data_IF_391685906027
#
_entry.id   IF_391685906027
#
_cell.length_a   1.000
_cell.length_b   1.000
_cell.length_c   1.000
_cell.angle_alpha   90.00
_cell.angle_beta   90.00
_cell.angle_gamma   90.00
#
_symmetry.space_group_name_H-M   'P 1'
#
loop_
_entity.id
_entity.type
_entity.pdbx_description
1 polymer ?
#
# COMPACT_ATOMS: atom_id res chain seq x y z
N UNK A 1 -16.38 -43.06 -44.24
CA UNK A 1 -17.03 -42.16 -43.82
C UNK A 1 -18.75 -42.47 -43.26
N UNK A 2 -18.38 -42.98 -41.97
CA UNK A 2 -19.73 -43.48 -40.97
C UNK A 2 -19.16 -42.49 -40.29
N UNK A 3 -19.97 -41.34 -39.77
CA UNK A 3 -20.38 -40.77 -38.75
C UNK A 3 -21.75 -41.03 -37.77
N UNK A 4 -20.76 -41.69 -36.82
CA UNK A 4 -21.45 -42.15 -35.73
C UNK A 4 -21.35 -40.88 -34.92
N UNK A 5 -22.89 -40.65 -34.35
CA UNK A 5 -23.18 -39.81 -33.47
C UNK A 5 -22.69 -40.42 -32.15
N UNK A 6 -21.97 -40.04 -30.80
CA UNK A 6 -21.76 -40.30 -30.07
C UNK A 6 -22.66 -40.39 -29.16
N UNK A 7 -23.92 -41.65 -29.20
CA UNK A 7 -25.11 -41.45 -28.77
C UNK A 7 -25.05 -40.59 -26.87
N UNK A 8 -26.10 -39.99 -26.83
CA UNK A 8 -25.78 -38.88 -25.98
C UNK A 8 -26.45 -40.44 -24.61
N UNK A 9 -25.70 -40.93 -24.33
CA UNK A 9 -26.08 -42.33 -23.10
C UNK A 9 -26.04 -41.74 -21.09
N UNK A 10 -25.71 -40.41 -21.20
CA UNK A 10 -25.31 -39.60 -20.04
C UNK A 10 -27.04 -38.76 -20.19
N UNK A 11 -27.81 -38.89 -21.06
CA UNK A 11 -29.24 -38.21 -21.37
C UNK A 11 -30.35 -39.32 -21.28
N UNK A 12 -29.47 -40.58 -21.85
CA UNK A 12 -30.04 -41.67 -21.76
C UNK A 12 -30.19 -42.16 -20.37
N UNK A 13 -29.22 -42.19 -19.53
CA UNK A 13 -29.42 -42.62 -18.11
C UNK A 13 -30.49 -41.43 -17.47
N UNK A 14 -30.32 -40.05 -17.85
CA UNK A 14 -31.19 -38.91 -17.08
C UNK A 14 -32.39 -39.08 -16.82
N UNK A 15 -32.99 -39.91 -18.30
CA UNK A 15 -34.17 -40.04 -18.92
C UNK A 15 -34.68 -41.42 -18.05
N UNK A 16 -34.29 -42.61 -17.48
CA UNK A 16 -34.76 -43.46 -16.60
C UNK A 16 -35.16 -42.84 -15.24
N UNK A 17 -34.48 -41.85 -14.78
CA UNK A 17 -35.15 -40.87 -13.83
C UNK A 17 -36.46 -40.38 -13.33
N UNK A 18 -37.33 -40.79 -12.32
CA UNK A 18 -38.86 -40.05 -12.60
C UNK A 18 -38.54 -38.81 -12.48
N UNK A 19 -39.53 -38.09 -12.89
CA UNK A 19 -39.58 -36.83 -12.93
C UNK A 19 -40.07 -35.79 -11.98
N UNK A 20 -39.88 -36.14 -10.89
CA UNK A 20 -39.44 -35.47 -9.49
C UNK A 20 -37.88 -35.38 -9.40
N UNK A 21 -37.24 -36.61 -9.45
CA UNK A 21 -35.91 -36.61 -9.17
C UNK A 21 -35.57 -36.14 -10.00
N UNK A 22 -35.61 -35.57 -11.38
CA UNK A 22 -34.97 -34.99 -12.15
C UNK A 22 -35.75 -33.38 -12.03
N UNK A 23 -36.31 -33.03 -11.52
CA UNK A 23 -37.18 -31.95 -11.18
C UNK A 23 -36.30 -31.26 -10.15
N UNK A 24 -36.29 -32.05 -8.92
CA UNK A 24 -35.46 -31.64 -7.66
C UNK A 24 -33.86 -31.30 -8.08
N UNK A 25 -33.45 -32.51 -8.95
CA UNK A 25 -31.45 -31.90 -9.39
C UNK A 25 -31.75 -30.57 -10.64
N UNK A 26 -32.80 -30.35 -11.33
CA UNK A 26 -32.43 -29.00 -11.57
C UNK A 26 -32.66 -27.81 -10.71
N UNK A 27 -33.74 -28.07 -9.99
CA UNK A 27 -33.60 -27.04 -9.28
C UNK A 27 -32.27 -26.60 -7.94
N UNK A 28 -31.52 -27.66 -7.79
CA UNK A 28 -30.53 -28.03 -7.04
C UNK A 28 -29.28 -27.54 -8.16
N UNK A 29 -29.44 -27.81 -9.05
CA UNK A 29 -28.34 -26.90 -10.21
C UNK A 29 -28.73 -25.82 -10.41
N UNK A 30 -29.52 -24.81 -10.12
CA UNK A 30 -30.00 -23.21 -10.10
C UNK A 30 -29.48 -22.88 -8.96
N UNK A 31 -28.66 -23.59 -7.95
CA UNK A 31 -28.03 -23.36 -6.42
C UNK A 31 -29.18 -23.07 -5.99
N UNK A 32 -30.22 -23.16 -5.87
CA UNK A 32 -31.72 -23.82 -4.72
C UNK A 32 -31.00 -24.16 -3.45
N UNK A 33 -31.78 -23.63 -2.54
CA UNK A 33 -31.47 -24.89 -0.92
C UNK A 33 -31.98 -25.88 -1.18
N UNK A 34 -31.85 -26.57 -0.24
CA UNK A 34 -32.88 -27.92 0.17
C UNK A 34 -33.75 -27.37 0.76
N UNK A 35 -34.20 -26.46 1.78
CA UNK A 35 -35.21 -26.14 2.35
C UNK A 35 -36.23 -25.23 0.94
N UNK A 36 -35.96 -24.82 0.37
CA UNK A 36 -37.08 -24.03 -0.91
C UNK A 36 -36.83 -25.40 -2.16
N UNK A 37 -35.97 -26.13 -2.04
CA UNK A 37 -36.59 -27.39 -2.86
C UNK A 37 -37.11 -28.42 -2.55
N UNK A 38 -37.44 -28.42 -0.98
CA UNK A 38 -38.47 -28.93 -0.40
C UNK A 38 -39.84 -28.47 0.12
N UNK A 39 -39.40 -27.62 0.04
CA UNK A 39 -41.18 -26.34 -0.11
C UNK A 39 -41.75 -26.32 -1.37
N UNK A 40 -40.63 -26.37 -2.89
CA UNK A 40 -41.09 -26.98 -4.29
C UNK A 40 -42.15 -27.91 -4.60
N UNK A 41 -41.81 -28.93 -3.63
CA UNK A 41 -42.16 -29.87 -3.79
C UNK A 41 -42.95 -31.09 -2.79
N UNK A 42 -43.26 -30.11 -1.35
CA UNK A 42 -44.47 -30.27 -0.53
C UNK A 42 -43.48 -31.14 0.44
N UNK A 43 -42.30 -31.02 0.85
CA UNK A 43 -41.36 -32.44 1.37
C UNK A 43 -40.56 -30.92 2.56
N UNK A 44 -39.76 -31.95 3.34
CA UNK A 44 -39.55 -30.99 4.51
C UNK A 44 -37.89 -31.12 3.45
N UNK A 45 -37.13 -29.76 4.53
CA UNK A 45 -36.06 -30.22 4.06
C UNK A 45 -34.53 -31.11 3.88
N UNK A 46 -35.16 -31.94 4.95
CA UNK A 46 -34.25 -33.55 5.24
C UNK A 46 -35.02 -34.73 3.61
N UNK A 47 -36.17 -34.72 3.94
CA UNK A 47 -36.96 -35.41 3.10
C UNK A 47 -35.95 -35.10 1.94
N UNK A 48 -35.89 -33.55 1.01
CA UNK A 48 -35.83 -33.49 -0.20
C UNK A 48 -33.86 -33.82 -0.18
N UNK A 49 -32.96 -33.41 0.37
CA UNK A 49 -31.63 -34.03 0.74
C UNK A 49 -31.93 -35.67 0.06
N UNK A 50 -33.13 -36.65 1.20
CA UNK A 50 -32.22 -37.84 1.25
C UNK A 50 -32.89 -38.08 -0.25
N UNK A 51 -33.83 -37.34 -0.77
CA UNK A 51 -34.25 -38.04 -2.38
C UNK A 51 -33.57 -37.37 -3.28
N UNK A 52 -32.88 -36.79 -3.47
CA UNK A 52 -31.90 -35.73 -4.25
C UNK A 52 -31.20 -36.64 -4.29
N UNK A 53 -29.93 -37.54 -2.77
CA UNK A 53 -29.16 -38.33 -2.62
C UNK A 53 -28.98 -39.64 -3.53
N UNK A 54 -30.50 -40.04 -3.26
CA UNK A 54 -31.05 -41.38 -4.08
C UNK A 54 -30.96 -41.06 -5.19
N UNK A 55 -31.69 -39.91 -5.81
CA UNK A 55 -31.94 -39.98 -7.46
C UNK A 55 -29.90 -39.62 -8.18
N UNK A 56 -29.41 -39.10 -7.46
CA UNK A 56 -27.64 -38.94 -7.57
C UNK A 56 -26.90 -40.47 -7.49
N UNK A 57 -27.76 -41.33 -6.68
CA UNK A 57 -27.03 -42.58 -6.72
C UNK A 57 -27.56 -43.58 -7.79
N UNK A 58 -28.67 -43.93 -7.81
CA UNK A 58 -29.22 -44.60 -9.00
C UNK A 58 -28.92 -43.61 -10.43
N UNK A 59 -28.77 -42.37 -10.83
CA UNK A 59 -28.03 -42.07 -11.75
C UNK A 59 -26.32 -42.58 -11.78
N UNK A 60 -25.57 -42.64 -11.26
CA UNK A 60 -24.31 -43.49 -10.54
C UNK A 60 -24.73 -45.00 -11.24
N UNK A 61 -25.18 -45.68 -10.65
CA UNK A 61 -25.60 -46.82 -10.73
C UNK A 61 -25.83 -47.16 -12.77
N UNK A 62 -26.34 -46.56 -13.00
CA UNK A 62 -27.05 -46.54 -14.50
C UNK A 62 -25.26 -45.95 -15.21
N UNK A 63 -24.94 -45.38 -14.92
CA UNK A 63 -23.59 -44.84 -14.91
C UNK A 63 -22.42 -45.81 -15.16
N UNK A 64 -22.49 -46.56 -14.18
CA UNK A 64 -21.65 -47.38 -13.71
C UNK A 64 -21.85 -48.80 -14.82
N UNK A 65 -23.68 -49.65 -15.28
CA UNK A 65 -23.17 -50.20 -15.70
C UNK A 65 -23.71 -50.05 -17.44
N UNK A 66 -23.93 -48.57 -17.95
CA UNK A 66 -23.47 -48.37 -19.07
C UNK A 66 -21.77 -48.10 -19.78
N UNK A 67 -20.98 -47.46 -18.70
CA UNK A 67 -19.69 -46.94 -19.32
C UNK A 67 -18.93 -47.14 -17.96
N UNK A 68 -18.58 -48.37 -17.47
CA UNK A 68 -17.70 -48.78 -15.99
C UNK A 68 -16.57 -48.02 -15.94
N UNK A 69 -16.02 -47.60 -17.24
CA UNK A 69 -14.50 -46.49 -16.67
C UNK A 69 -15.19 -44.61 -16.76
N UNK A 70 -15.80 -43.96 -16.75
CA UNK A 70 -16.93 -43.10 -16.60
C UNK A 70 -15.91 -42.18 -15.58
N UNK A 71 -15.88 -42.87 -14.37
CA UNK A 71 -15.67 -42.24 -13.16
C UNK A 71 -13.66 -42.04 -14.02
N UNK A 72 -12.88 -43.18 -14.16
CA UNK A 72 -11.75 -42.83 -14.47
C UNK A 72 -11.35 -41.69 -15.58
N UNK A 73 -12.16 -41.78 -16.08
CA UNK A 73 -12.37 -40.57 -17.31
C UNK A 73 -12.32 -39.41 -16.82
N UNK A 74 -13.70 -39.37 -16.18
CA UNK A 74 -13.97 -37.72 -15.83
C UNK A 74 -12.77 -37.47 -14.53
N UNK A 75 -11.96 -38.08 -13.81
CA UNK A 75 -11.46 -37.84 -12.95
C UNK A 75 -9.70 -37.84 -13.71
N UNK A 76 -8.96 -38.25 -14.70
CA UNK A 76 -8.50 -37.99 -15.47
C UNK A 76 -7.61 -36.68 -15.76
N UNK A 77 -8.43 -35.78 -15.89
CA UNK A 77 -8.04 -34.17 -16.49
C UNK A 77 -7.68 -33.39 -14.87
N UNK A 78 -8.36 -33.92 -13.88
CA UNK A 78 -7.75 -33.27 -12.82
C UNK A 78 -6.36 -33.78 -12.51
N UNK A 79 -5.51 -34.72 -13.03
CA UNK A 79 -4.16 -35.17 -12.95
C UNK A 79 -3.58 -34.00 -12.96
N UNK A 80 -3.55 -33.38 -13.89
CA UNK A 80 -2.78 -32.28 -14.86
C UNK A 80 -3.71 -31.02 -14.36
N UNK A 81 -4.62 -30.74 -13.69
CA UNK A 81 -5.17 -29.42 -13.04
C UNK A 81 -5.92 -29.35 -12.35
N UNK A 82 -5.73 -28.03 -11.25
CA UNK A 82 -6.12 -28.11 -10.15
C UNK A 82 -7.51 -27.14 -10.41
N UNK A 83 -8.28 -27.27 -11.72
CA UNK A 83 -9.72 -27.30 -11.96
C UNK A 83 -9.67 -27.46 -13.02
N UNK A 84 -11.08 -27.80 -13.34
CA UNK A 84 -11.30 -28.38 -14.93
C UNK A 84 -12.76 -27.82 -14.84
N UNK A 85 -13.19 -27.00 -16.63
CA UNK A 85 -14.41 -26.25 -16.77
C UNK A 85 -15.58 -27.71 -16.84
N UNK A 86 -16.81 -27.30 -16.82
CA UNK A 86 -18.03 -27.92 -17.73
C UNK A 86 -18.36 -28.42 -18.60
N UNK A 87 -17.34 -27.36 -19.53
CA UNK A 87 -17.25 -27.42 -20.83
C UNK A 87 -16.30 -28.50 -21.14
N UNK A 88 -15.03 -28.41 -20.80
CA UNK A 88 -14.41 -29.54 -20.60
C UNK A 88 -14.72 -31.10 -20.42
N UNK A 89 -15.56 -31.28 -19.40
CA UNK A 89 -16.26 -32.55 -19.04
C UNK A 89 -17.09 -32.66 -19.73
N UNK A 90 -18.12 -31.65 -20.44
CA UNK A 90 -19.00 -32.23 -21.30
C UNK A 90 -18.25 -32.91 -22.84
N UNK A 91 -17.05 -33.19 -22.84
CA UNK A 91 -16.63 -33.65 -23.55
C UNK A 91 -16.39 -35.53 -23.43
N UNK A 92 -16.85 -35.69 -21.91
CA UNK A 92 -16.52 -36.92 -21.38
C UNK A 92 -18.00 -37.51 -20.85
N UNK A 93 -18.55 -36.32 -20.62
CA UNK A 93 -20.35 -36.26 -20.04
C UNK A 93 -20.84 -35.46 -20.36
N UNK A 94 -21.41 -35.89 -22.00
CA UNK A 94 -22.51 -35.30 -22.86
C UNK A 94 -23.88 -34.86 -22.26
N UNK A 95 -24.02 -33.89 -22.28
CA UNK A 95 -24.97 -33.88 -21.27
C UNK A 95 -25.74 -32.32 -21.78
N UNK A 96 -26.76 -32.10 -22.44
CA UNK A 96 -26.89 -31.13 -23.08
C UNK A 96 -27.05 -29.70 -22.10
N UNK A 97 -28.03 -30.29 -21.33
CA UNK A 97 -28.62 -29.52 -20.01
C UNK A 97 -27.35 -28.77 -18.78
N UNK A 98 -26.57 -30.15 -18.86
CA UNK A 98 -25.35 -30.77 -17.95
C UNK A 98 -25.80 -30.55 -16.50
N UNK A 99 -27.50 -31.11 -16.27
CA UNK A 99 -27.94 -31.02 -14.95
C UNK A 99 -27.20 -32.20 -14.20
N UNK A 100 -27.46 -33.85 -14.95
CA UNK A 100 -27.10 -34.92 -15.56
C UNK A 100 -25.39 -35.11 -15.04
N UNK A 101 -24.67 -34.19 -15.79
CA UNK A 101 -23.21 -34.20 -15.34
C UNK A 101 -22.72 -33.58 -14.14
N UNK A 102 -23.63 -32.36 -14.03
CA UNK A 102 -22.73 -31.54 -12.54
C UNK A 102 -24.14 -32.49 -11.24
N UNK A 103 -24.90 -33.67 -11.54
CA UNK A 103 -25.59 -34.21 -10.64
C UNK A 103 -24.21 -35.73 -10.18
N UNK A 104 -23.55 -36.35 -11.28
CA UNK A 104 -22.75 -37.27 -11.19
C UNK A 104 -21.26 -36.78 -10.61
N UNK A 105 -20.83 -35.62 -11.34
CA UNK A 105 -19.94 -34.76 -10.47
C UNK A 105 -19.83 -34.26 -8.89
N UNK A 106 -21.00 -34.14 -8.26
CA UNK A 106 -21.18 -34.15 -6.87
C UNK A 106 -20.92 -35.50 -6.49
N UNK A 107 -21.03 -36.47 -6.96
CA UNK A 107 -21.15 -38.03 -6.48
C UNK A 107 -19.56 -38.55 -6.72
N UNK A 108 -18.94 -37.34 -7.29
CA UNK A 108 -17.31 -37.47 -7.54
C UNK A 108 -16.37 -36.84 -6.30
N UNK A 109 -17.30 -36.36 -5.15
CA UNK A 109 -16.99 -35.42 -4.61
C UNK A 109 -15.93 -33.92 -5.48
N UNK A 110 -16.32 -33.94 -6.12
CA UNK A 110 -15.70 -32.72 -7.01
C UNK A 110 -16.89 -31.65 -6.53
N UNK A 111 -16.27 -29.94 -6.37
CA UNK A 111 -16.87 -28.88 -5.71
C UNK A 111 -16.76 -28.03 -6.50
N UNK A 112 -17.89 -26.97 -6.85
CA UNK A 112 -17.45 -25.69 -7.32
C UNK A 112 -16.33 -25.04 -6.85
N UNK A 113 -14.98 -24.10 -6.56
CA UNK A 113 -14.10 -23.75 -5.56
C UNK A 113 -15.08 -22.41 -5.60
N UNK A 114 -14.30 -21.85 -4.16
CA UNK A 114 -15.34 -20.68 -3.42
C UNK A 114 -14.32 -19.59 -3.59
N UNK A 115 -14.47 -18.29 -4.18
CA UNK A 115 -13.02 -17.56 -3.92
C UNK A 115 -13.63 -16.31 -3.35
N UNK A 116 -12.83 -15.44 -2.89
CA UNK A 116 -13.26 -13.79 -2.57
C UNK A 116 -14.19 -13.41 -3.35
N UNK A 117 -13.94 -13.72 -4.57
CA UNK A 117 -15.09 -13.31 -5.65
C UNK A 117 -16.38 -14.01 -5.63
N UNK A 118 -16.30 -15.07 -5.02
CA UNK A 118 -17.77 -15.98 -4.88
C UNK A 118 -17.68 -17.22 -5.63
N UNK A 119 -18.35 -18.41 -5.61
CA UNK A 119 -18.52 -19.37 -6.31
C UNK A 119 -17.70 -19.43 -7.72
N UNK A 120 -16.56 -20.12 -7.83
CA UNK A 120 -16.51 -20.66 -9.78
C UNK A 120 -17.96 -21.75 -10.22
N UNK A 121 -18.83 -20.76 -10.82
CA UNK A 121 -20.00 -21.92 -11.23
C UNK A 121 -19.24 -22.47 -12.54
N UNK A 122 -20.19 -23.97 -12.61
CA UNK A 122 -19.01 -24.29 -14.00
C UNK A 122 -18.41 -25.25 -13.82
N UNK A 123 -17.13 -24.83 -13.13
CA UNK A 123 -15.82 -25.31 -12.65
C UNK A 123 -15.74 -26.09 -11.20
N UNK A 124 -15.05 -27.26 -11.87
CA UNK A 124 -14.82 -28.07 -10.56
C UNK A 124 -13.10 -28.34 -10.35
N UNK A 125 -13.64 -28.80 -9.13
CA UNK A 125 -11.88 -29.23 -8.19
C UNK A 125 -11.99 -30.39 -7.27
N UNK A 126 -10.96 -31.00 -7.07
CA UNK A 126 -11.24 -32.19 -5.67
C UNK A 126 -10.44 -30.88 -4.69
N UNK A 127 -10.09 -30.27 -5.20
CA UNK A 127 -9.37 -29.57 -3.81
C UNK A 127 -9.22 -27.78 -4.26
N UNK A 128 -10.53 -27.55 -3.46
CA UNK A 128 -11.08 -25.83 -3.44
C UNK A 128 -9.35 -25.09 -3.28
N UNK A 129 -8.96 -25.20 -1.81
CA UNK A 129 -8.06 -24.66 -1.31
C UNK A 129 -6.75 -24.18 -2.48
N UNK A 130 -6.22 -25.64 -2.97
CA UNK A 130 -5.39 -25.27 -3.69
C UNK A 130 -5.32 -23.98 -4.77
N UNK A 131 -6.45 -24.21 -5.59
CA UNK A 131 -6.94 -23.19 -6.15
C UNK A 131 -6.58 -21.67 -5.62
N UNK A 132 -7.64 -21.18 -4.45
CA UNK A 132 -7.57 -20.31 -3.71
C UNK A 132 -6.31 -19.78 -3.23
N UNK A 133 -4.91 -21.10 -2.88
CA UNK A 133 -3.69 -20.51 -2.63
C UNK A 133 -3.08 -20.03 -3.97
N UNK A 134 -3.20 -20.95 -5.13
CA UNK A 134 -2.63 -19.89 -6.17
C UNK A 134 -3.09 -18.91 -7.02
N UNK A 135 -4.59 -18.74 -6.97
CA UNK A 135 -5.19 -17.68 -6.98
C UNK A 135 -4.19 -16.26 -5.68
N UNK A 136 -4.06 -16.97 -4.51
CA UNK A 136 -3.62 -15.40 -4.06
C UNK A 136 -2.47 -15.36 -4.37
N UNK A 137 -1.28 -16.34 -4.68
CA UNK A 137 -0.19 -16.30 -5.18
C UNK A 137 0.01 -15.61 -6.61
N UNK A 138 -0.91 -16.10 -7.50
CA UNK A 138 -0.77 -14.61 -8.45
C UNK A 138 -0.50 -13.47 -7.81
N UNK A 139 -1.59 -13.21 -7.13
CA UNK A 139 -2.21 -11.45 -6.38
C UNK A 139 -0.59 -10.98 -5.98
N UNK A 140 0.05 -11.57 -5.45
CA UNK A 140 0.94 -11.09 -4.73
C UNK A 140 2.40 -10.80 -5.66
N UNK A 141 2.17 -11.05 -7.29
CA UNK A 141 3.20 -11.41 -8.35
C UNK A 141 2.53 -9.36 -8.61
N UNK A 142 2.03 -9.20 -8.41
CA UNK A 142 1.63 -7.78 -8.81
C UNK A 142 2.63 -6.54 -8.30
N UNK A 143 2.86 -5.67 -9.33
CA UNK A 143 2.14 -5.11 -10.28
C UNK A 143 2.62 -6.01 -11.08
N UNK A 144 1.66 -6.03 -12.59
CA UNK A 144 1.53 -6.43 -13.77
C UNK A 144 1.44 -5.96 -14.74
N UNK A 145 1.74 -5.83 -16.23
CA UNK A 145 1.09 -5.49 -17.08
C UNK A 145 0.16 -6.12 -17.54
N UNK A 146 -1.04 -5.47 -18.49
CA UNK A 146 -2.39 -6.48 -18.78
C UNK A 146 -2.11 -7.74 -19.63
N UNK A 147 -1.38 -7.57 -20.16
CA UNK A 147 -1.03 -8.98 -20.90
C UNK A 147 -0.43 -9.65 -19.98
N UNK A 148 -0.03 -9.46 -19.17
CA UNK A 148 0.87 -10.50 -18.29
C UNK A 148 0.30 -11.31 -17.31
N UNK A 149 -1.07 -11.30 -16.77
CA UNK A 149 -1.43 -11.88 -16.11
C UNK A 149 -1.94 -13.09 -16.54
N UNK A 150 -2.46 -13.39 -17.31
CA UNK A 150 -2.57 -14.90 -18.13
C UNK A 150 -1.34 -15.76 -17.95
N UNK A 151 -0.27 -15.08 -18.33
CA UNK A 151 1.12 -15.76 -18.46
C UNK A 151 1.78 -16.21 -17.10
N UNK A 152 1.58 -14.97 -16.66
CA UNK A 152 1.60 -15.82 -14.41
C UNK A 152 0.78 -16.45 -14.52
N UNK A 153 -0.40 -16.38 -14.80
CA UNK A 153 -1.42 -17.42 -14.04
C UNK A 153 -1.28 -19.07 -14.66
N UNK A 154 -0.77 -19.17 -15.81
CA UNK A 154 -0.49 -20.35 -16.54
C UNK A 154 1.10 -20.80 -16.05
N UNK A 155 1.70 -19.91 -15.48
CA UNK A 155 3.22 -20.60 -14.72
C UNK A 155 2.99 -20.93 -13.56
N UNK A 156 1.55 -20.40 -12.55
CA UNK A 156 1.13 -20.99 -11.54
C UNK A 156 0.50 -22.19 -11.66
N UNK A 157 0.00 -22.56 -13.07
CA UNK A 157 -0.59 -23.70 -13.16
C UNK A 157 -2.47 -23.72 -12.83
N UNK A 158 -2.91 -22.39 -13.02
CA UNK A 158 -4.40 -21.77 -13.05
C UNK A 158 -4.79 -21.86 -14.48
N UNK A 159 -5.98 -22.88 -14.55
CA UNK A 159 -6.35 -23.37 -15.58
C UNK A 159 -6.93 -21.88 -16.63
N UNK A 160 -6.89 -21.77 -18.02
CA UNK A 160 -7.31 -21.04 -18.60
C UNK A 160 -8.88 -20.59 -18.53
N UNK A 161 -9.59 -21.75 -18.16
CA UNK A 161 -11.04 -21.32 -17.55
C UNK A 161 -11.23 -20.58 -16.56
N UNK A 162 -10.56 -20.08 -15.37
CA UNK A 162 -10.57 -19.54 -14.41
C UNK A 162 -10.97 -17.87 -15.04
N UNK A 163 -11.84 -17.33 -14.82
CA UNK A 163 -12.01 -15.62 -15.11
C UNK A 163 -11.61 -15.14 -13.78
N UNK A 164 -9.99 -15.04 -14.55
CA UNK A 164 -9.09 -14.42 -13.49
C UNK A 164 -9.28 -12.79 -13.38
N UNK A 165 -9.70 -12.25 -14.42
CA UNK A 165 -9.90 -10.51 -14.44
C UNK A 165 -11.01 -10.31 -13.62
N UNK A 166 -12.25 -10.86 -13.43
CA UNK A 166 -13.80 -10.61 -12.71
C UNK A 166 -13.17 -11.31 -11.18
N UNK A 167 -12.58 -11.66 -11.03
CA UNK A 167 -11.79 -12.22 -9.78
C UNK A 167 -11.01 -11.63 -9.20
N UNK A 168 -10.10 -10.85 -9.74
CA UNK A 168 -9.42 -10.13 -9.36
C UNK A 168 -9.38 -8.58 -9.21
N UNK A 169 -10.78 -7.80 -9.96
CA UNK A 169 -11.13 -6.56 -9.55
C UNK A 169 -12.31 -6.87 -8.66
N UNK A 170 -12.70 -8.15 -8.33
CA UNK A 170 -14.20 -8.26 -7.34
C UNK A 170 -13.84 -6.98 -6.11
N UNK A 171 -15.61 -7.17 -5.55
CA UNK A 171 -15.59 -6.01 -4.52
C UNK A 171 -14.16 -6.54 -3.27
N UNK A 172 -13.61 -7.72 -3.29
CA UNK A 172 -12.88 -8.19 -2.26
C UNK A 172 -11.71 -8.37 -2.98
N UNK A 173 -11.58 -8.50 -3.93
CA UNK A 173 -10.18 -8.46 -5.03
C UNK A 173 -9.21 -7.62 -4.23
N UNK A 174 -7.80 -8.27 -4.43
CA UNK A 174 -6.76 -7.25 -4.06
C UNK A 174 -6.17 -6.58 -5.26
N UNK A 175 -6.83 -6.85 -6.06
CA UNK A 175 -5.83 -5.88 -7.33
C UNK A 175 -7.41 -4.75 -8.12
N UNK A 176 -7.15 -3.77 -8.84
CA UNK A 176 -7.64 -2.93 -8.81
C UNK A 176 -6.92 -2.82 -11.15
N UNK A 177 -7.52 -2.47 -12.03
CA UNK A 177 -7.30 -1.89 -12.93
C UNK A 177 -6.67 -0.32 -12.85
N UNK A 178 -5.20 -0.48 -13.31
CA UNK A 178 -4.40 1.16 -13.81
C UNK A 178 -5.39 1.49 -14.91
N UNK A 179 -4.06 2.09 -15.79
CA UNK A 179 -4.40 3.17 -16.60
C UNK A 179 -3.65 2.15 -17.87
N UNK A 180 -4.18 1.91 -19.25
CA UNK A 180 -3.84 1.02 -19.97
C UNK A 180 -4.08 -0.24 -19.59
N UNK A 181 -4.70 -0.68 -18.71
CA UNK A 181 -5.26 -1.59 -18.35
C UNK A 181 -4.29 -2.74 -17.28
N UNK A 182 -3.27 -2.06 -17.01
CA UNK A 182 -2.28 -2.26 -15.45
C UNK A 182 -2.98 -3.11 -14.45
N UNK A 183 -2.51 -3.95 -13.85
CA UNK A 183 -2.88 -4.79 -13.07
C UNK A 183 -2.18 -4.45 -11.31
N UNK A 184 -2.94 -3.53 -10.70
CA UNK A 184 -2.27 -3.25 -9.78
C UNK A 184 -2.97 -3.78 -8.18
N UNK A 185 -1.98 -3.62 -7.29
CA UNK A 185 -2.62 -3.47 -5.88
C UNK A 185 -3.28 -2.61 -5.03
N UNK A 186 -4.65 -3.09 -4.68
CA UNK A 186 -5.80 -2.17 -4.15
C UNK A 186 -5.05 -0.61 -3.18
N UNK A 187 -4.47 -1.39 -2.37
CA UNK A 187 -3.49 -1.04 -1.09
C UNK A 187 -2.69 -0.17 -1.53
N UNK A 188 -1.88 -0.26 -2.64
CA UNK A 188 -0.86 0.08 -3.44
C UNK A 188 -0.79 0.54 -4.66
N UNK A 189 -1.75 0.97 -5.12
CA UNK A 189 -2.41 1.75 -6.55
C UNK A 189 -1.41 2.58 -7.52
N UNK A 190 -0.92 3.63 -6.61
CA UNK A 190 0.06 5.11 -7.00
C UNK A 190 1.39 4.56 -6.89
N UNK A 191 1.47 3.71 -5.88
CA UNK A 191 3.34 3.07 -6.38
C UNK A 191 3.52 2.20 -7.38
N UNK A 192 2.31 1.42 -7.50
CA UNK A 192 2.37 -0.28 -8.14
C UNK A 192 2.59 0.78 -9.97
N UNK A 193 1.37 1.43 -10.03
CA UNK A 193 1.30 2.56 -11.22
C UNK A 193 2.62 3.20 -11.65
N UNK A 194 3.51 4.18 -10.27
CA UNK A 194 4.07 4.22 -10.88
C UNK A 194 5.84 3.82 -10.92
N UNK A 195 5.73 2.38 -10.69
CA UNK A 195 6.71 1.52 -10.93
C UNK A 195 6.70 1.69 -12.08
N UNK A 196 5.57 0.49 -12.85
CA UNK A 196 5.17 0.22 -14.63
C UNK A 196 5.78 1.29 -14.79
N UNK A 197 5.05 2.72 -14.68
CA UNK A 197 5.47 3.76 -15.61
C UNK A 197 6.86 3.96 -15.82
N UNK A 198 7.38 4.33 -14.87
CA UNK A 198 8.73 4.34 -14.68
C UNK A 198 9.62 3.23 -15.88
N UNK A 199 9.80 1.93 -15.06
CA UNK A 199 10.09 0.75 -15.77
C UNK A 199 10.14 1.37 -17.49
N UNK A 200 8.66 1.30 -17.75
CA UNK A 200 8.48 2.25 -19.16
C UNK A 200 9.12 2.60 -19.72
N UNK A 201 9.41 4.03 -19.34
CA UNK A 201 10.03 5.15 -19.35
C UNK A 201 11.67 4.65 -19.36
N UNK A 202 12.02 3.84 -18.63
CA UNK A 202 13.70 3.55 -18.77
C UNK A 202 14.77 4.53 -18.02
N UNK A 203 14.02 5.53 -17.27
CA UNK A 203 14.84 6.45 -16.52
C UNK A 203 14.55 7.48 -15.90
N UNK A 204 15.04 8.20 -14.80
CA UNK A 204 14.89 8.95 -13.95
C UNK A 204 13.63 10.08 -14.26
N UNK A 205 12.45 10.58 -13.75
CA UNK A 205 11.72 11.41 -13.67
C UNK A 205 11.19 11.98 -12.31
N UNK A 206 10.68 13.07 -12.82
CA UNK A 206 10.40 14.43 -11.50
C UNK A 206 8.52 13.69 -11.15
N UNK A 207 8.43 13.93 -9.96
CA UNK A 207 7.13 13.30 -9.71
C UNK A 207 5.81 14.23 -9.73
N UNK A 208 6.20 15.36 -10.82
CA UNK A 208 5.22 15.96 -11.02
C UNK A 208 5.02 15.61 -12.60
N UNK A 209 5.53 14.85 -13.12
CA UNK A 209 5.63 14.01 -14.56
C UNK A 209 4.93 12.79 -14.16
N UNK A 210 5.00 12.12 -14.00
CA UNK A 210 5.11 11.22 -12.96
C UNK A 210 3.02 10.49 -12.80
N UNK A 211 2.94 11.81 -11.53
CA UNK A 211 1.41 11.90 -11.01
C UNK A 211 0.37 11.90 -11.97
N UNK A 212 0.43 12.90 -13.14
CA UNK A 212 -0.22 12.50 -14.48
C UNK A 212 -0.78 11.80 -14.84
N UNK A 213 0.37 10.97 -15.66
CA UNK A 213 0.66 9.82 -16.34
C UNK A 213 0.42 8.80 -15.20
N UNK A 214 0.18 8.38 -14.45
CA UNK A 214 -0.62 7.44 -13.88
C UNK A 214 -2.13 7.79 -12.95
N UNK A 215 -2.77 9.10 -13.27
CA UNK A 215 -3.93 9.44 -12.52
C UNK A 215 -3.64 9.85 -11.11
N UNK A 216 -2.25 9.92 -11.07
CA UNK A 216 -2.36 10.62 -9.47
C UNK A 216 -2.72 11.83 -8.70
N UNK A 217 -3.66 12.29 -8.13
CA UNK A 217 -4.24 13.43 -7.54
C UNK A 217 -3.32 14.51 -7.38
N UNK A 218 -2.11 14.31 -6.57
CA UNK A 218 -1.10 14.98 -6.22
C UNK A 218 0.69 14.42 -6.51
N UNK A 219 0.95 14.93 -7.01
CA UNK A 219 2.72 15.11 -6.76
C UNK A 219 3.67 14.74 -5.14
N UNK A 220 2.76 15.89 -4.30
CA UNK A 220 3.21 15.45 -3.58
C UNK A 220 2.90 14.73 -2.80
N UNK A 221 1.60 14.07 -2.41
CA UNK A 221 1.57 12.61 -2.02
C UNK A 221 1.81 11.45 -2.76
N UNK A 222 2.14 11.68 -4.16
CA UNK A 222 2.71 10.76 -4.65
C UNK A 222 4.59 10.60 -4.06
N UNK A 223 5.32 11.91 -3.78
CA UNK A 223 6.36 11.53 -3.33
C UNK A 223 6.44 11.12 -1.99
N UNK A 224 5.77 10.82 -0.94
CA UNK A 224 5.67 11.00 -0.05
C UNK A 224 5.46 9.52 0.10
N UNK A 225 4.79 8.88 -0.55
CA UNK A 225 4.30 7.01 -1.23
C UNK A 225 5.68 6.49 -1.54
N UNK A 226 6.16 6.88 -2.64
CA UNK A 226 7.53 6.89 -3.27
C UNK A 226 8.79 6.61 -2.18
N UNK A 227 8.92 7.69 -1.44
CA UNK A 227 9.82 7.41 0.06
C UNK A 227 9.76 6.27 0.76
N UNK A 228 8.68 5.77 1.01
CA UNK A 228 8.12 4.79 2.10
C UNK A 228 8.30 3.47 1.18
N UNK A 229 8.48 3.37 0.01
CA UNK A 229 8.63 2.06 -1.11
C UNK A 229 10.04 2.09 -0.94
N UNK A 230 10.31 0.79 -0.66
CA UNK A 230 12.18 0.39 -0.86
C UNK A 230 12.53 0.17 -2.57
N UNK A 231 11.37 0.04 -3.25
CA UNK A 231 11.36 0.35 -4.86
C UNK A 231 12.07 1.01 -5.84
N UNK A 232 11.68 2.22 -5.02
CA UNK A 232 11.96 3.60 -5.00
C UNK A 232 13.21 4.33 -4.61
N UNK A 233 13.99 5.14 -5.24
CA UNK A 233 15.04 5.91 -4.85
C UNK A 233 15.08 7.04 -5.39
N UNK A 234 15.00 8.30 -4.19
CA UNK A 234 15.36 9.93 -5.19
C UNK A 234 16.61 10.03 -5.31
N UNK A 235 16.60 10.53 -6.41
CA UNK A 235 17.94 11.37 -7.04
C UNK A 235 18.29 12.54 -6.20
N UNK A 236 18.70 12.62 -5.60
CA UNK A 236 19.22 13.90 -5.24
C UNK A 236 20.66 14.43 -6.09
N UNK A 237 20.76 15.88 -6.33
CA UNK A 237 20.22 17.14 -6.53
C UNK A 237 19.01 17.01 -6.95
N UNK A 238 18.71 16.82 -8.09
CA UNK A 238 17.38 16.95 -9.04
C UNK A 238 15.73 16.73 -8.67
N UNK A 239 15.74 15.45 -7.35
CA UNK A 239 15.02 15.28 -7.35
C UNK A 239 13.87 14.72 -7.87
N UNK A 240 14.52 13.72 -8.98
CA UNK A 240 13.70 13.00 -10.05
C UNK A 240 14.05 11.53 -8.98
N UNK A 241 12.86 10.59 -9.16
CA UNK A 241 12.31 9.26 -8.66
C UNK A 241 13.17 8.46 -9.85
N UNK A 242 13.86 7.51 -9.43
CA UNK A 242 14.41 6.02 -9.98
C UNK A 242 13.69 4.73 -9.72
N UNK A 243 14.09 3.66 -9.82
CA UNK A 243 13.88 2.73 -9.47
C UNK A 243 14.82 2.16 -9.44
N UNK A 244 15.25 1.13 -8.01
CA UNK A 244 16.50 1.18 -7.00
C UNK A 244 17.25 0.12 -8.01
N UNK A 245 16.51 -0.72 -8.22
CA UNK A 245 17.17 -1.77 -9.41
C UNK A 245 17.97 -1.19 -10.47
N UNK A 246 17.68 -0.07 -10.60
CA UNK A 246 18.59 0.66 -12.34
C UNK A 246 20.41 0.69 -11.59
N UNK A 247 20.90 0.63 -12.40
CA UNK A 247 22.13 1.30 -11.94
C UNK A 247 22.63 2.48 -11.53
N UNK A 248 23.08 2.83 -10.59
CA UNK A 248 23.29 3.94 -9.41
C UNK A 248 23.84 5.03 -10.32
N UNK A 249 23.60 5.78 -11.54
CA UNK A 249 23.81 6.98 -12.00
C UNK A 249 24.46 7.43 -10.57
N UNK A 250 25.74 7.98 -10.94
CA UNK A 250 26.80 8.00 -9.77
C UNK A 250 26.56 8.54 -8.63
N UNK A 251 25.59 8.37 -7.39
CA UNK A 251 25.37 8.59 -6.55
C UNK A 251 25.94 9.79 -5.97
N UNK A 252 25.59 11.27 -6.31
CA UNK A 252 26.21 12.36 -5.93
C UNK A 252 26.69 11.80 -4.18
N UNK A 253 27.94 12.14 -4.09
CA UNK A 253 28.53 11.10 -3.23
C UNK A 253 27.88 12.31 -1.57
N UNK A 254 27.37 13.27 -1.75
CA UNK A 254 26.62 14.35 -0.67
C UNK A 254 25.22 13.60 -0.30
N UNK A 255 24.89 13.57 0.79
CA UNK A 255 23.73 13.36 1.01
C UNK A 255 22.44 14.92 1.25
N UNK A 256 23.19 15.39 1.30
CA UNK A 256 22.67 17.01 1.63
C UNK A 256 23.67 18.57 1.32
N UNK A 257 22.94 19.67 0.86
CA UNK A 257 23.81 20.90 0.65
C UNK A 257 24.91 21.57 1.79
N UNK A 258 25.17 20.70 3.03
CA UNK A 258 26.25 21.00 3.99
C UNK A 258 26.81 20.59 3.75
N UNK A 259 26.59 19.02 3.54
CA UNK A 259 27.97 18.20 3.21
C UNK A 259 29.01 18.53 1.93
N UNK A 260 28.10 18.89 0.47
CA UNK A 260 28.45 19.92 -0.48
C UNK A 260 29.40 20.87 -0.02
N UNK A 261 29.07 21.71 0.39
CA UNK A 261 29.85 22.86 1.22
C UNK A 261 30.81 22.63 1.99
N UNK A 262 30.68 21.67 2.81
CA UNK A 262 32.33 21.64 3.48
C UNK A 262 32.99 20.61 2.42
N UNK A 263 32.73 19.93 1.63
CA UNK A 263 33.66 19.49 0.41
C UNK A 263 34.07 20.35 -0.38
N UNK A 264 33.37 21.27 -0.64
CA UNK A 264 34.16 21.94 -1.46
C UNK A 264 35.03 22.99 -0.66
N UNK A 265 34.91 23.48 0.10
CA UNK A 265 35.83 24.26 1.38
C UNK A 265 36.79 23.09 1.86
N UNK A 266 36.82 21.90 1.86
CA UNK A 266 38.14 21.36 1.96
C UNK A 266 38.99 21.09 0.85
N UNK A 267 38.34 21.01 -0.28
CA UNK A 267 39.03 21.20 -1.62
C UNK A 267 39.68 22.25 -1.97
N UNK A 268 39.11 23.67 -1.62
CA UNK A 268 38.82 25.22 -2.38
C UNK A 268 39.72 26.01 -0.98
N UNK A 269 39.58 25.36 0.23
CA UNK A 269 40.14 26.28 1.13
C UNK A 269 38.75 27.75 1.36
N UNK A 270 39.46 28.85 1.92
CA UNK A 270 38.38 30.01 2.24
C UNK A 270 37.98 30.41 1.01
N UNK A 271 36.75 30.41 0.84
CA UNK A 271 35.79 31.10 -0.38
C UNK A 271 35.10 32.40 -0.17
N UNK A 272 34.82 33.08 -0.86
CA UNK A 272 33.76 34.15 -1.35
C UNK A 272 32.40 33.55 -1.06
N UNK A 273 31.50 34.24 -0.15
CA UNK A 273 29.85 33.62 -0.61
C UNK A 273 29.36 33.16 -1.79
N UNK A 274 29.84 33.94 -2.67
CA UNK A 274 29.34 34.14 -4.09
C UNK A 274 29.75 32.89 -4.96
N UNK A 275 31.41 32.96 -4.51
CA UNK A 275 31.97 31.35 -5.00
C UNK A 275 31.68 30.18 -4.54
N UNK A 276 31.25 29.92 -3.70
CA UNK A 276 31.24 28.91 -2.40
C UNK A 276 29.39 28.60 -2.92
N UNK A 277 29.10 29.68 -3.36
CA UNK A 277 27.33 29.11 -3.68
C UNK A 277 27.67 28.42 -4.89
N UNK A 278 28.37 29.40 -5.56
CA UNK A 278 28.47 29.04 -7.30
C UNK A 278 29.10 27.52 -7.33
N UNK A 279 30.12 27.14 -6.82
CA UNK A 279 30.61 25.74 -6.57
C UNK A 279 29.58 25.19 -6.18
N UNK A 280 29.06 25.52 -4.90
CA UNK A 280 28.17 24.36 -4.38
C UNK A 280 26.67 23.91 -5.42
N UNK A 281 26.05 24.90 -5.83
CA UNK A 281 25.36 24.99 -6.99
C UNK A 281 25.59 24.07 -8.02
N UNK A 282 26.89 24.30 -8.76
CA UNK A 282 26.76 23.44 -9.86
C UNK A 282 27.29 21.92 -9.14
N UNK A 283 27.48 21.59 -8.27
CA UNK A 283 28.33 19.99 -7.80
C UNK A 283 26.68 19.45 -6.96
N UNK A 284 26.00 20.24 -6.53
CA UNK A 284 24.69 19.85 -5.69
C UNK A 284 23.63 21.19 -5.97
N UNK A 285 22.98 21.29 -7.42
CA UNK A 285 21.35 21.76 -7.47
C UNK A 285 20.57 22.36 -6.52
N UNK A 286 20.70 23.29 -5.88
CA UNK A 286 19.81 23.77 -4.69
C UNK A 286 19.73 25.20 -4.73
N UNK A 287 18.23 25.67 -4.00
CA UNK A 287 17.98 27.18 -4.04
C UNK A 287 18.92 28.16 -3.37
N UNK A 288 19.02 29.31 -3.93
CA UNK A 288 19.67 30.08 -3.08
C UNK A 288 20.00 30.63 -1.66
N UNK A 289 17.89 30.17 -1.38
CA UNK A 289 18.04 30.25 0.13
C UNK A 289 18.51 28.73 1.03
N UNK A 290 18.49 27.82 0.18
CA UNK A 290 18.69 26.77 1.26
C UNK A 290 20.48 26.89 1.56
N UNK A 291 21.16 27.50 0.50
CA UNK A 291 22.75 27.51 0.65
C UNK A 291 22.80 28.40 1.61
N UNK A 292 22.15 29.68 1.79
CA UNK A 292 22.26 30.60 2.66
C UNK A 292 21.72 29.86 4.10
N UNK A 293 20.63 28.84 4.47
CA UNK A 293 20.41 28.08 5.36
C UNK A 293 21.37 27.20 5.90
N UNK A 294 22.33 27.15 4.80
CA UNK A 294 23.64 26.17 5.26
C UNK A 294 24.58 26.93 6.13
N UNK A 295 24.40 27.83 5.86
CA UNK A 295 25.40 29.14 6.77
C UNK A 295 25.49 29.30 8.18
N UNK A 296 23.73 28.89 8.90
CA UNK A 296 24.11 28.99 9.98
C UNK A 296 24.50 27.48 10.96
N UNK A 297 25.21 26.46 10.15
CA UNK A 297 26.34 25.53 10.45
C UNK A 297 27.25 25.96 11.62
N UNK A 298 27.12 25.16 12.41
CA UNK A 298 28.94 25.22 13.46
C UNK A 298 29.77 24.58 12.64
N UNK A 299 29.56 23.72 11.38
CA UNK A 299 30.91 23.21 10.97
C UNK A 299 31.83 24.63 10.16
N UNK A 300 30.71 25.88 9.70
CA UNK A 300 31.39 26.90 8.66
C UNK A 300 31.10 28.11 9.62
N UNK A 301 31.76 29.01 9.14
CA UNK A 301 32.37 29.95 9.62
C UNK A 301 33.15 30.74 8.80
N UNK A 302 32.89 32.77 9.34
CA UNK A 302 33.74 33.52 8.44
C UNK A 302 34.77 33.90 8.91
N UNK A 303 36.11 33.96 8.00
CA UNK A 303 37.26 34.53 8.37
C UNK A 303 37.41 36.16 8.79
N UNK A 304 38.37 36.45 8.97
CA UNK A 304 38.62 37.82 9.56
C UNK A 304 38.53 38.74 7.82
N UNK A 305 39.13 38.59 6.66
CA UNK A 305 38.98 38.93 5.65
C UNK A 305 37.57 38.81 4.74
N UNK A 306 36.58 38.46 5.89
CA UNK A 306 34.96 37.59 5.10
C UNK A 306 34.78 36.85 4.25
N UNK A 307 35.75 35.96 3.88
CA UNK A 307 35.58 34.35 3.48
C UNK A 307 34.62 33.36 3.95
N UNK A 308 34.39 32.64 3.49
CA UNK A 308 33.76 31.51 4.07
C UNK A 308 34.72 30.42 4.40
N UNK A 309 35.27 29.58 5.75
CA UNK A 309 35.46 28.59 5.54
C UNK A 309 35.46 27.67 6.69
N UNK A 310 35.57 26.45 6.61
CA UNK A 310 35.37 25.72 8.06
C UNK A 310 35.70 26.19 9.51
N UNK A 311 34.89 26.24 10.00
CA UNK A 311 35.10 26.81 11.70
C UNK A 311 36.37 25.66 12.16
N UNK A 312 36.55 24.19 11.60
CA UNK A 312 37.90 23.27 12.07
C UNK A 312 39.15 24.19 11.20
N UNK A 313 39.07 24.68 10.54
CA UNK A 313 39.94 25.83 10.07
C UNK A 313 40.29 27.08 11.04
N UNK A 314 39.48 27.45 11.77
CA UNK A 314 39.68 28.61 12.38
C UNK A 314 38.79 29.85 12.15
N UNK A 315 37.69 29.30 11.65
CA UNK A 315 36.82 30.23 11.39
C UNK A 315 35.89 30.82 11.57
N UNK A 316 35.10 31.54 12.51
CA UNK A 316 34.36 31.99 13.33
C UNK A 316 32.71 31.93 12.54
N UNK A 317 31.96 30.63 13.58
CA UNK A 317 30.57 30.32 12.99
C UNK A 317 30.13 31.39 12.92
N UNK A 318 29.03 31.51 11.88
CA UNK A 318 27.71 32.79 11.49
C UNK A 318 26.71 32.62 12.38
N UNK A 319 26.57 33.41 13.45
CA UNK A 319 25.09 33.43 14.47
C UNK A 319 24.09 33.90 13.32
N UNK A 320 22.91 33.05 13.05
CA UNK A 320 21.61 33.44 12.66
C UNK A 320 21.42 35.11 13.28
N UNK A 321 21.17 36.21 12.79
CA UNK A 321 20.31 37.45 13.24
C UNK A 321 19.07 37.17 13.84
N UNK A 322 18.63 37.72 14.74
CA UNK A 322 17.00 37.68 15.50
C UNK A 322 15.87 37.77 14.47
N UNK A 323 15.19 36.56 14.18
CA UNK A 323 14.30 36.63 13.39
C UNK A 323 13.09 37.57 13.99
N UNK A 324 12.18 37.93 13.10
CA UNK A 324 10.98 38.47 13.38
C UNK A 324 10.04 37.93 14.58
N UNK A 325 9.76 38.17 15.60
CA UNK A 325 8.92 37.82 16.47
C UNK A 325 7.52 37.64 16.10
N UNK A 326 6.67 35.87 15.27
CA UNK A 326 5.30 35.99 14.87
C UNK A 326 4.34 36.39 15.99
N UNK A 327 3.19 37.00 15.57
CA UNK A 327 2.36 37.55 16.51
C UNK A 327 1.63 36.62 17.17
N UNK A 328 1.98 34.80 17.07
CA UNK A 328 1.89 33.81 17.75
C UNK A 328 2.46 33.60 18.96
N UNK A 329 3.30 33.81 18.97
CA UNK A 329 4.25 33.88 20.06
C UNK A 329 4.61 34.81 21.35
N UNK A 330 4.26 34.67 22.30
CA UNK A 330 4.13 35.48 23.75
C UNK A 330 5.32 35.46 24.26
N UNK A 331 5.71 36.36 24.81
CA UNK A 331 7.33 36.35 25.39
C UNK A 331 7.80 37.58 26.54
N UNK A 332 7.67 37.09 27.54
CA UNK A 332 7.46 37.72 29.02
C UNK A 332 9.02 37.99 29.39
N UNK A 333 9.79 38.04 29.63
CA UNK A 333 11.18 38.42 30.51
C UNK A 333 11.78 36.65 29.74
N UNK A 334 12.06 35.71 30.73
CA UNK A 334 12.03 34.56 30.52
C UNK A 334 11.17 33.62 30.20
N UNK A 335 10.33 33.85 29.97
CA UNK A 335 8.61 32.84 29.78
C UNK A 335 8.62 32.91 28.37
N UNK A 336 8.39 32.16 27.26
CA UNK A 336 7.96 31.81 26.01
C UNK A 336 6.77 31.16 25.69
N UNK A 337 5.38 31.76 25.93
CA UNK A 337 4.32 31.49 25.39
C UNK A 337 4.01 30.90 23.96
N UNK A 338 4.07 29.75 23.25
CA UNK A 338 3.02 29.11 22.25
C UNK A 338 2.22 28.61 22.15
N UNK A 339 1.14 28.73 21.57
CA UNK A 339 -0.24 28.06 21.06
C UNK A 339 0.30 26.71 19.61
N UNK A 340 -0.22 25.63 20.15
CA UNK A 340 -0.04 24.94 18.87
C UNK A 340 -1.47 23.75 18.29
N UNK A 341 -1.71 23.55 17.58
CA UNK A 341 -2.72 22.28 17.68
C UNK A 341 -2.27 21.05 17.34
N UNK A 342 -3.08 20.05 17.29
CA UNK A 342 -2.49 18.87 17.66
C UNK A 342 -2.89 17.97 16.11
N UNK A 343 -1.95 18.00 15.72
CA UNK A 343 -2.56 17.34 13.91
C UNK A 343 -1.99 15.82 14.36
N UNK A 344 -1.94 14.75 13.17
CA UNK A 344 -1.82 13.66 12.93
C UNK A 344 -0.10 13.08 13.15
N UNK A 345 0.64 14.46 12.89
CA UNK A 345 1.86 14.11 12.91
C UNK A 345 2.31 14.02 14.51
N UNK A 346 2.02 14.97 15.14
CA UNK A 346 2.04 14.76 16.75
C UNK A 346 1.45 14.19 17.23
N UNK A 347 0.63 13.04 16.83
CA UNK A 347 0.09 11.86 17.67
C UNK A 347 0.52 10.69 17.43
N UNK A 348 1.41 10.90 16.22
CA UNK A 348 2.31 10.09 15.74
C UNK A 348 3.42 10.14 16.21
N UNK A 349 4.07 11.07 17.35
CA UNK A 349 5.36 11.40 17.28
C UNK A 349 6.58 12.05 16.56
N UNK A 350 5.90 12.83 15.32
CA UNK A 350 6.73 13.52 14.67
C UNK A 350 6.88 14.78 15.36
N UNK A 351 7.73 15.36 15.21
CA UNK A 351 8.77 16.92 15.48
C UNK A 351 7.64 17.74 15.01
N UNK A 352 6.91 18.95 15.60
CA UNK A 352 6.37 19.81 15.32
C UNK A 352 6.99 20.66 14.68
N UNK A 353 7.23 21.15 13.32
CA UNK A 353 7.77 22.69 13.13
C UNK A 353 7.56 23.60 13.49
N UNK A 354 8.43 24.62 14.26
CA UNK A 354 8.08 25.83 14.93
C UNK A 354 8.79 27.15 14.30
N UNK A 355 8.59 28.16 14.35
CA UNK A 355 9.02 29.29 13.71
C UNK A 355 10.73 29.67 14.56
N UNK A 356 11.45 29.74 13.46
CA UNK A 356 13.09 30.06 14.18
C UNK A 356 13.33 31.06 14.96
N UNK A 357 12.19 31.99 15.39
CA UNK A 357 12.50 32.93 16.36
C UNK A 357 12.40 32.31 17.80
N UNK A 358 11.68 31.78 17.67
CA UNK A 358 11.66 30.04 19.32
C UNK A 358 12.94 29.82 19.58
N UNK A 359 13.55 29.41 18.96
CA UNK A 359 14.48 28.26 19.19
C UNK A 359 16.00 29.34 18.96
N UNK A 360 15.52 30.70 18.37
CA UNK A 360 16.61 31.58 18.29
C UNK A 360 16.85 32.28 19.87
N UNK A 361 15.51 32.72 20.61
CA UNK A 361 15.04 32.93 21.77
C UNK A 361 15.82 32.08 23.29
N UNK A 362 16.04 30.77 22.22
CA UNK A 362 15.96 29.13 23.15
C UNK A 362 17.73 29.89 23.37
N UNK A 363 18.45 30.57 22.89
CA UNK A 363 20.26 30.23 22.30
C UNK A 363 20.34 29.62 21.52
N UNK A 364 19.53 28.62 20.74
CA UNK A 364 19.93 27.54 20.01
C UNK A 364 20.08 28.52 18.20
N UNK A 365 21.34 29.23 18.11
CA UNK A 365 22.03 30.39 17.30
C UNK A 365 22.27 29.74 15.97
N UNK A 366 23.04 28.46 16.20
CA UNK A 366 23.52 27.70 15.69
C UNK A 366 22.67 26.27 15.07
N UNK A 367 23.47 25.65 14.13
CA UNK A 367 22.51 24.00 13.73
C UNK A 367 23.91 23.43 13.54
N UNK A 368 23.65 21.89 13.82
CA UNK A 368 22.79 21.36 15.09
C UNK A 368 22.63 21.98 16.23
N UNK A 369 21.98 22.49 17.22
CA UNK A 369 21.94 22.57 18.57
C UNK A 369 20.53 22.26 18.99
N UNK A 370 20.52 21.59 20.10
CA UNK A 370 19.75 21.21 20.95
C UNK A 370 19.39 21.60 22.39
N UNK A 371 18.20 22.23 22.62
CA UNK A 371 17.51 22.48 24.02
C UNK A 371 16.70 21.40 24.50
N UNK A 372 17.03 20.98 25.90
CA UNK A 372 16.04 20.05 26.73
C UNK A 372 15.55 20.86 27.23
N UNK A 373 13.99 20.78 27.82
CA UNK A 373 12.86 21.33 28.89
C UNK A 373 12.40 20.05 29.37
N UNK A 374 12.60 20.15 31.21
CA UNK A 374 12.04 19.10 31.97
C UNK A 374 10.03 19.55 32.00
N UNK A 375 9.73 18.64 31.99
CA UNK A 375 8.73 18.58 32.36
C UNK A 375 8.54 18.76 34.02
N UNK A 376 7.26 19.74 34.28
CA UNK A 376 6.43 19.19 35.91
C UNK A 376 6.45 17.48 36.32
N UNK A 377 6.71 17.57 37.58
CA UNK A 377 5.89 16.15 38.47
C UNK A 377 6.58 15.02 37.51
N UNK A 378 7.50 14.90 36.57
CA UNK A 378 8.71 13.68 35.91
C UNK A 378 8.02 13.12 34.90
N UNK A 379 7.09 14.55 34.54
CA UNK A 379 6.27 14.16 33.16
C UNK A 379 7.00 13.92 31.91
N UNK A 380 8.27 13.35 31.82
CA UNK A 380 9.48 13.64 30.83
C UNK A 380 9.84 14.89 30.06
N UNK A 381 10.23 14.81 28.79
CA UNK A 381 11.23 16.37 28.46
C UNK A 381 10.04 16.97 27.41
N UNK A 382 10.40 18.00 26.94
CA UNK A 382 10.34 18.66 25.66
C UNK A 382 11.51 19.22 25.10
N UNK A 383 11.99 18.75 23.71
CA UNK A 383 13.32 18.57 22.95
C UNK A 383 13.07 19.84 22.19
N UNK A 384 13.39 21.16 21.91
CA UNK A 384 13.51 21.49 20.93
C UNK A 384 15.17 22.00 20.14
N UNK A 385 14.53 21.39 18.67
CA UNK A 385 16.35 21.41 17.92
C UNK A 385 16.47 22.65 16.98
N UNK A 386 17.18 23.12 16.36
CA UNK A 386 17.65 23.97 16.01
C UNK A 386 18.67 23.03 14.67
N UNK A 387 18.21 22.96 13.16
CA UNK A 387 18.89 22.10 12.12
C UNK A 387 18.86 23.42 11.73
N UNK A 388 20.08 23.15 10.20
CA UNK A 388 19.68 23.67 8.85
C UNK A 388 18.43 24.15 8.30
N UNK A 389 17.64 23.00 8.43
CA UNK A 389 16.54 22.46 7.46
C UNK A 389 15.64 23.46 8.29
N UNK A 390 15.59 23.84 9.94
CA UNK A 390 14.55 24.31 10.34
C UNK A 390 14.40 24.23 11.54
N UNK A 391 13.30 24.74 12.70
CA UNK A 391 13.56 24.66 13.67
C UNK A 391 11.84 23.84 14.39
N UNK A 392 12.08 22.57 15.22
CA UNK A 392 11.31 22.01 15.70
C UNK A 392 11.15 21.75 17.32
N UNK A 393 9.84 21.04 17.66
CA UNK A 393 9.90 20.52 18.89
C UNK A 393 9.57 19.37 18.60
N UNK A 394 9.89 18.38 20.03
CA UNK A 394 9.93 17.04 19.91
C UNK A 394 9.10 16.57 21.21
N UNK A 395 8.87 15.32 20.93
CA UNK A 395 8.18 14.47 22.38
C UNK A 395 7.38 14.98 23.25
N UNK A 396 6.34 15.47 21.96
CA UNK A 396 4.67 16.35 22.49
C UNK A 396 3.78 14.79 22.48
N UNK A 397 4.04 13.70 22.30
CA UNK A 397 3.13 12.41 22.23
C UNK A 397 3.01 12.16 23.37
N UNK A 398 3.87 11.79 24.44
CA UNK A 398 3.59 10.85 25.16
C UNK A 398 2.75 12.26 26.43
N UNK A 399 2.70 12.89 26.43
CA UNK A 399 2.27 14.34 27.48
C UNK A 399 0.35 14.45 26.61
N UNK A 400 0.49 14.08 25.25
CA UNK A 400 -0.76 14.53 24.46
C UNK A 400 -2.06 13.02 24.59
N UNK A 401 -1.09 12.20 24.68
CA UNK A 401 -1.91 10.56 24.99
C UNK A 401 -1.81 10.75 26.84
N UNK A 402 -1.17 10.98 27.63
CA UNK A 402 -1.50 11.15 29.17
C UNK A 402 -2.30 11.66 29.10
N UNK A 403 -3.25 13.23 28.48
CA UNK A 403 -3.71 14.01 29.05
C UNK A 403 -5.29 14.03 28.05
N UNK A 404 -5.04 12.71 27.35
CA UNK A 404 -6.36 12.32 26.68
C UNK A 404 -6.86 12.99 25.55
N UNK A 405 -6.00 13.91 24.72
CA UNK A 405 -5.92 15.04 23.75
C UNK A 405 -5.98 13.89 22.49
N UNK A 406 -6.66 14.77 21.29
CA UNK A 406 -7.26 14.05 19.82
C UNK A 406 -6.77 15.23 18.93
N UNK A 407 -6.96 14.68 17.23
CA UNK A 407 -6.78 15.69 16.44
C UNK A 407 -7.74 16.68 16.86
N UNK A 408 -7.00 18.21 16.07
CA UNK A 408 -7.77 18.90 17.01
C UNK A 408 -7.29 19.75 17.52
N UNK A 409 -7.17 19.28 19.20
CA UNK A 409 -7.45 19.90 20.17
C UNK A 409 -5.84 20.97 20.34
N UNK A 410 -6.23 22.06 21.17
CA UNK A 410 -4.76 22.86 20.99
C UNK A 410 -4.07 22.95 22.38
N UNK A 411 -2.91 22.51 22.60
CA UNK A 411 -2.26 22.90 23.56
C UNK A 411 -1.58 24.48 23.21
N UNK A 412 -1.08 25.06 24.84
CA UNK A 412 -0.09 26.22 25.10
C UNK A 412 0.88 25.64 26.19
N UNK A 413 2.27 25.84 25.61
CA UNK A 413 3.09 25.68 25.97
C UNK A 413 3.97 27.07 26.51
N UNK A 414 4.63 26.68 27.70
CA UNK A 414 4.63 27.76 28.56
C UNK A 414 6.65 27.63 28.86
N UNK A 415 7.53 27.66 28.04
CA UNK A 415 9.39 27.59 28.63
C UNK A 415 9.31 28.60 29.45
N UNK A 416 10.27 28.04 30.09
CA UNK A 416 11.08 29.09 31.21
C UNK A 416 12.00 29.13 31.25
N UNK A 417 12.99 29.99 30.54
CA UNK A 417 14.42 29.89 29.72
C UNK A 417 15.41 29.81 31.22
N UNK A 418 15.23 30.20 31.77
CA UNK A 418 16.32 30.36 33.38
C UNK A 418 16.53 28.83 34.09
N UNK A 419 15.16 28.06 33.85
CA UNK A 419 14.96 27.20 34.81
C UNK A 419 14.98 25.73 33.99
N UNK A 420 15.10 25.86 32.66
CA UNK A 420 14.98 24.87 31.51
C UNK A 420 13.64 23.99 32.05
N UNK A 421 12.82 24.29 32.39
CA UNK A 421 11.32 23.80 32.45
C UNK A 421 10.23 24.13 31.22
N UNK A 422 9.29 23.50 30.92
CA UNK A 422 8.33 23.96 30.26
C UNK A 422 6.92 22.95 30.76
N UNK A 423 5.90 23.96 30.84
CA UNK A 423 4.58 23.96 31.18
C UNK A 423 3.29 23.62 29.72
N UNK A 424 2.92 22.08 29.89
CA UNK A 424 2.38 22.01 28.60
C UNK A 424 0.59 22.12 29.27
N UNK A 425 -0.55 23.24 28.35
CA UNK A 425 -1.96 23.29 29.45
C UNK A 425 -2.58 22.81 28.11
N UNK A 426 -4.03 21.61 28.47
CA UNK A 426 -4.59 21.65 27.45
C UNK A 426 -5.67 23.11 27.47
N UNK A 427 -5.78 24.11 26.24
CA UNK A 427 -6.68 25.30 25.97
C UNK A 427 -7.83 25.04 25.78
N UNK A 428 -8.31 23.87 24.89
CA UNK A 428 -9.84 23.83 24.62
C UNK A 428 -10.63 23.78 25.91
N UNK A 429 -11.89 24.53 25.23
CA UNK A 429 -13.21 24.94 26.34
C UNK A 429 -13.66 24.28 26.53
N UNK A 430 -13.78 23.65 27.78
CA UNK A 430 -14.97 22.79 28.69
C UNK A 430 -16.40 22.45 27.46
N UNK A 431 -16.15 21.26 27.26
CA UNK A 431 -17.72 21.10 26.63
C UNK A 431 -17.57 21.23 25.07
N UNK A 432 -16.47 21.80 24.47
CA UNK A 432 -16.56 21.71 22.90
C UNK A 432 -15.53 20.66 22.35
N UNK A 433 -16.55 19.83 21.68
CA UNK A 433 -16.32 18.71 21.27
C UNK A 433 -14.91 19.30 19.78
N UNK A 434 -13.99 18.56 20.54
CA UNK A 434 -12.93 18.54 19.80
C UNK A 434 -12.80 17.32 18.94
N UNK A 435 -13.26 17.11 17.57
CA UNK A 435 -14.11 16.34 16.84
C UNK A 435 -13.79 15.08 16.74
N UNK A 436 -15.09 14.33 17.35
CA UNK A 436 -15.05 12.74 17.23
C UNK A 436 -15.01 12.57 15.45
N UNK A 437 -13.86 12.65 14.86
CA UNK A 437 -13.42 12.01 13.60
C UNK A 437 -13.47 10.97 13.46
#
# INVERSE_FOLDING_TARGET
>A
MDGDAPHDWVSAAWSMLDDRSRGMLALRDQGQVLESIGEAHGLTRERARQLIHAAEGHLVDLMDLARPAWREEVLAPFSAAVAVSDTELAEILPDADGVARRALLRRLDLKEPQTWAGRLRRVWTHYPEALDDSLRQLMTLAPFRAEELRDRAAALGIPACIPLEEIAVAPRGPLTRGLGGTWLRRSAKHRDAAYLWLADEGQPRRAEVVAPAIGAGSARALKEALRRDDRFRQIRPEGTWALSEWPAAESSQHTNALDVMVAVLRRSGALTKQALFSLTAKEYPVSYSRLQQCLISDQLGMTADGSIDLAENGAIPMEEREPRRPKSIAADGDTIGIRLKIDANTLRGSGIVVHPWLTWRFGLRLAPMTRVFTLPNGSGELVARRMTSGAQISSLRPHVRSAGMHEGCEIAILFHLKTNTATIRHTCKPGASCGVG
#
